data_IF_966925832506
#
_entry.id   IF_966925832506
#
_cell.length_a   1.000
_cell.length_b   1.000
_cell.length_c   1.000
_cell.angle_alpha   90.00
_cell.angle_beta   90.00
_cell.angle_gamma   90.00
#
_symmetry.space_group_name_H-M   'P 1'
#
loop_
_entity.id
_entity.type
_entity.pdbx_description
1 polymer ?
#
# COMPACT_ATOMS: atom_id res chain seq x y z
N UNK A 1 -48.59 16.53 -19.46
CA UNK A 1 -47.34 15.55 -19.16
C UNK A 1 -46.88 15.50 -17.39
N UNK A 2 -47.17 14.60 -16.96
CA UNK A 2 -47.05 14.80 -15.31
C UNK A 2 -45.38 15.19 -14.64
N UNK A 3 -45.07 16.34 -14.03
CA UNK A 3 -44.33 16.73 -13.77
C UNK A 3 -44.01 15.51 -12.75
N UNK A 4 -44.70 15.18 -11.66
CA UNK A 4 -43.80 13.64 -11.36
C UNK A 4 -43.23 12.62 -12.17
N UNK A 5 -43.78 12.35 -13.50
CA UNK A 5 -42.71 11.59 -14.11
C UNK A 5 -41.70 12.10 -14.79
N UNK A 6 -41.47 13.46 -15.51
CA UNK A 6 -40.11 14.11 -15.53
C UNK A 6 -39.07 14.18 -14.37
N UNK A 7 -39.61 14.09 -13.37
CA UNK A 7 -38.64 14.35 -12.03
C UNK A 7 -38.36 12.68 -11.81
N UNK A 8 -38.94 11.78 -12.14
CA UNK A 8 -38.33 10.20 -12.00
C UNK A 8 -37.90 10.09 -13.36
N UNK A 9 -38.06 10.66 -14.45
CA UNK A 9 -37.04 10.56 -15.59
C UNK A 9 -35.70 11.00 -15.26
N UNK A 10 -35.82 12.04 -15.04
CA UNK A 10 -34.50 12.99 -14.77
C UNK A 10 -33.60 12.20 -13.74
N UNK A 11 -33.88 11.79 -12.17
CA UNK A 11 -33.45 11.13 -11.21
C UNK A 11 -33.17 9.56 -11.83
N UNK A 12 -33.50 8.92 -12.36
CA UNK A 12 -33.22 7.74 -13.15
C UNK A 12 -32.12 7.50 -14.12
N UNK A 13 -32.34 9.07 -15.26
CA UNK A 13 -31.10 9.57 -15.89
C UNK A 13 -29.43 9.97 -15.53
N UNK A 14 -29.96 10.71 -14.00
CA UNK A 14 -29.27 11.33 -13.09
C UNK A 14 -28.25 9.68 -12.28
N UNK A 15 -28.68 8.60 -12.04
CA UNK A 15 -28.25 7.15 -11.72
C UNK A 15 -27.84 6.89 -12.81
N UNK A 16 -28.14 7.01 -13.81
CA UNK A 16 -27.53 5.91 -15.12
C UNK A 16 -26.22 6.49 -15.86
N UNK A 17 -26.45 8.15 -15.28
CA UNK A 17 -25.03 9.07 -15.72
C UNK A 17 -23.66 8.53 -15.09
N UNK A 18 -23.36 8.18 -14.08
CA UNK A 18 -22.08 7.09 -13.50
C UNK A 18 -21.68 6.13 -14.20
N UNK A 19 -22.94 5.36 -14.61
CA UNK A 19 -22.15 3.96 -15.54
C UNK A 19 -21.52 4.19 -17.00
N UNK A 20 -22.25 5.70 -17.25
CA UNK A 20 -21.31 5.53 -18.67
C UNK A 20 -19.77 6.15 -18.59
N UNK A 21 -19.73 6.72 -17.59
CA UNK A 21 -18.31 7.62 -17.09
C UNK A 21 -17.20 6.09 -17.20
N UNK A 22 -17.63 4.95 -16.65
CA UNK A 22 -16.73 3.98 -16.20
C UNK A 22 -16.27 2.86 -16.95
N UNK A 23 -16.56 2.86 -18.43
CA UNK A 23 -16.68 2.40 -19.74
C UNK A 23 -15.81 2.48 -20.10
N UNK A 24 -15.48 4.53 -20.36
CA UNK A 24 -14.89 4.96 -20.94
C UNK A 24 -12.96 5.01 -20.32
N UNK A 25 -12.91 4.61 -19.43
CA UNK A 25 -11.31 4.35 -18.48
C UNK A 25 -10.45 3.27 -19.08
N UNK A 26 -10.91 2.34 -19.42
CA UNK A 26 -10.66 1.04 -20.51
C UNK A 26 -10.15 1.71 -22.41
N UNK A 27 -10.71 2.22 -22.80
CA UNK A 27 -10.41 2.59 -23.78
C UNK A 27 -9.60 3.90 -23.93
N UNK A 28 -9.81 4.73 -22.61
CA UNK A 28 -8.91 5.65 -22.89
C UNK A 28 -7.23 5.67 -22.34
N UNK A 29 -7.42 4.40 -21.61
CA UNK A 29 -6.04 4.14 -21.20
C UNK A 29 -5.07 3.25 -22.03
N UNK A 30 -6.15 2.19 -23.39
CA UNK A 30 -5.69 1.94 -24.51
C UNK A 30 -5.00 2.92 -25.14
N UNK A 31 -5.89 4.04 -25.21
CA UNK A 31 -5.63 4.98 -26.44
C UNK A 31 -4.33 5.88 -25.98
N UNK A 32 -4.44 6.04 -24.48
CA UNK A 32 -3.03 7.04 -23.70
C UNK A 32 -1.50 6.51 -24.36
N UNK A 33 -0.93 7.45 -24.27
CA UNK A 33 0.77 7.65 -24.53
C UNK A 33 1.21 6.34 -23.13
N UNK A 34 2.20 5.82 -23.58
CA UNK A 34 3.11 5.01 -21.71
C UNK A 34 3.33 5.75 -20.82
N UNK A 35 3.48 6.73 -21.11
CA UNK A 35 4.05 7.88 -19.66
C UNK A 35 2.82 7.95 -19.43
N UNK A 36 1.41 8.28 -19.51
CA UNK A 36 0.43 8.39 -18.94
C UNK A 36 -0.49 7.03 -18.82
N UNK A 37 -0.13 5.43 -18.95
CA UNK A 37 -0.45 4.77 -18.84
C UNK A 37 0.21 4.36 -18.09
N UNK A 38 1.51 4.52 -17.54
CA UNK A 38 2.01 4.36 -16.18
C UNK A 38 1.24 5.50 -15.22
N UNK A 39 1.05 6.35 -15.63
CA UNK A 39 0.03 7.26 -14.80
C UNK A 39 -1.30 6.77 -13.93
N UNK A 40 -1.85 6.55 -14.58
CA UNK A 40 -2.89 5.81 -14.40
C UNK A 40 -2.93 5.03 -13.68
N UNK A 41 -2.22 3.77 -14.13
CA UNK A 41 -2.06 2.41 -13.33
C UNK A 41 -1.57 2.87 -11.90
N UNK A 42 -0.32 3.87 -11.52
CA UNK A 42 -0.30 4.47 -10.29
C UNK A 42 -1.62 4.73 -9.74
N UNK A 43 -2.34 5.66 -10.19
CA UNK A 43 -3.35 6.40 -9.62
C UNK A 43 -4.61 5.56 -9.09
N UNK A 44 -5.00 4.44 -10.17
CA UNK A 44 -5.77 3.33 -9.63
C UNK A 44 -5.22 2.07 -9.03
N UNK A 45 -3.80 2.23 -8.24
CA UNK A 45 -3.34 1.27 -7.83
C UNK A 45 -3.38 2.05 -6.65
N UNK A 46 -3.70 3.44 -6.02
CA UNK A 46 -3.72 4.18 -4.65
C UNK A 46 -5.59 4.55 -4.36
N UNK A 47 -6.19 4.51 -5.65
CA UNK A 47 -7.45 4.29 -5.38
C UNK A 47 -8.40 2.76 -6.10
N UNK A 48 -8.52 2.02 -5.40
CA UNK A 48 -9.23 0.71 -5.94
C UNK A 48 -10.62 0.98 -5.76
N UNK A 49 -11.05 0.69 -7.46
CA UNK A 49 -12.02 0.67 -7.93
C UNK A 49 -12.90 -1.05 -8.54
N UNK A 50 -13.90 -1.49 -8.11
CA UNK A 50 -14.26 -2.94 -8.67
C UNK A 50 -14.10 -3.04 -10.34
N UNK A 51 -14.86 -1.76 -10.90
CA UNK A 51 -15.08 -1.53 -12.46
C UNK A 51 -13.78 -1.87 -12.92
N UNK A 52 -12.56 -1.78 -12.48
CA UNK A 52 -11.39 -1.84 -13.18
C UNK A 52 -10.10 -3.31 -12.96
N UNK A 53 -11.45 -4.28 -12.26
CA UNK A 53 -11.01 -5.10 -12.31
C UNK A 53 -10.91 -6.02 -14.19
N UNK A 54 -11.47 -5.91 -14.32
CA UNK A 54 -11.56 -6.59 -15.87
C UNK A 54 -10.60 -6.15 -16.71
N UNK A 55 -10.00 -4.91 -16.50
CA UNK A 55 -8.70 -4.33 -17.72
C UNK A 55 -7.59 -4.88 -16.79
N UNK A 56 -7.51 -4.82 -15.68
CA UNK A 56 -6.30 -5.03 -15.05
C UNK A 56 -6.16 -6.88 -15.05
N UNK A 57 -7.22 -7.16 -14.84
CA UNK A 57 -7.09 -9.45 -15.36
C UNK A 57 -6.23 -9.34 -16.66
N UNK A 58 -7.24 -8.80 -17.58
CA UNK A 58 -6.83 -8.70 -18.78
C UNK A 58 -5.27 -8.09 -18.94
N UNK A 59 -4.64 -7.23 -18.33
CA UNK A 59 -3.32 -7.03 -18.57
C UNK A 59 -2.39 -7.30 -17.62
N UNK A 60 -2.98 -8.55 -17.36
CA UNK A 60 -1.81 -9.37 -16.74
C UNK A 60 -2.16 -10.88 -16.82
N UNK A 61 -3.52 -11.80 -17.53
CA UNK A 61 -3.57 -12.78 -17.81
C UNK A 61 -3.33 -12.70 -19.13
N UNK A 62 -4.43 -12.00 -19.95
CA UNK A 62 -4.54 -12.52 -21.14
C UNK A 62 -4.75 -11.77 -22.40
N UNK A 63 -3.58 -10.09 -22.17
CA UNK A 63 -2.74 -9.85 -23.34
C UNK A 63 -4.48 -8.85 -23.94
N UNK A 64 -4.37 -7.74 -23.38
CA UNK A 64 -5.97 -6.82 -23.77
C UNK A 64 -5.54 -6.66 -25.40
N UNK A 65 -6.37 -6.79 -26.57
CA UNK A 65 -6.48 -5.99 -28.12
C UNK A 65 -7.06 -4.95 -27.71
N UNK A 66 -6.90 -4.08 -28.90
CA UNK A 66 -7.31 -2.55 -29.26
C UNK A 66 -7.93 -2.87 -30.68
N UNK A 67 -8.96 -2.08 -30.96
CA UNK A 67 -9.74 -1.89 -32.43
C UNK A 67 -8.96 -1.03 -33.08
N UNK A 68 -9.21 -0.73 -34.22
CA UNK A 68 -9.12 0.66 -35.07
C UNK A 68 -9.79 1.77 -34.13
N UNK A 69 -10.31 1.80 -33.64
CA UNK A 69 -11.40 2.84 -32.38
C UNK A 69 -11.00 2.92 -31.57
N UNK A 70 -9.96 2.37 -31.13
CA UNK A 70 -9.05 2.54 -29.59
C UNK A 70 -10.20 1.86 -28.64
N UNK A 71 -10.74 1.50 -28.98
CA UNK A 71 -11.38 0.09 -27.81
C UNK A 71 -10.76 -0.96 -27.20
N UNK A 72 -11.09 -0.91 -26.00
CA UNK A 72 -10.44 -2.57 -25.14
C UNK A 72 -11.15 -3.78 -25.20
N UNK A 73 -10.66 -4.69 -25.76
CA UNK A 73 -11.09 -6.13 -25.77
C UNK A 73 -10.05 -6.89 -24.89
N UNK A 74 -10.57 -7.87 -24.53
CA UNK A 74 -10.02 -9.16 -24.25
C UNK A 74 -10.01 -10.44 -24.95
N UNK A 75 -9.12 -10.68 -25.04
CA UNK A 75 -9.35 -12.22 -26.29
C UNK A 75 -9.82 -13.55 -25.16
N UNK A 76 -10.81 -14.01 -25.54
CA UNK A 76 -11.41 -15.53 -24.36
C UNK A 76 -11.67 -16.71 -25.42
N UNK A 77 -11.63 -17.95 -24.87
CA UNK A 77 -11.88 -18.89 -25.47
C UNK A 77 -13.50 -18.85 -26.73
N UNK A 78 -13.64 -17.75 -26.70
CA UNK A 78 -15.04 -17.82 -27.24
C UNK A 78 -15.62 -16.51 -28.04
N UNK A 79 -13.91 -15.87 -27.91
CA UNK A 79 -14.31 -14.34 -28.85
C UNK A 79 -13.42 -13.49 -28.30
N UNK A 80 -13.93 -11.82 -29.03
CA UNK A 80 -13.37 -10.85 -28.13
C UNK A 80 -14.84 -10.29 -27.07
N UNK A 81 -14.43 -10.25 -25.83
CA UNK A 81 -15.16 -9.63 -24.75
C UNK A 81 -14.59 -7.83 -24.65
N UNK A 82 -15.82 -7.36 -24.95
CA UNK A 82 -15.51 -6.04 -24.34
C UNK A 82 -15.08 -5.27 -23.04
N UNK A 83 -13.97 -4.35 -22.52
CA UNK A 83 -13.46 -4.03 -21.57
C UNK A 83 -13.88 -2.59 -21.43
N UNK A 84 -14.59 -1.82 -22.70
CA UNK A 84 -15.10 -0.47 -22.56
C UNK A 84 -16.39 -0.09 -23.10
N UNK A 85 -16.43 0.65 -23.77
CA UNK A 85 -17.75 1.04 -23.66
C UNK A 85 -18.52 0.67 -25.15
N UNK A 86 -17.55 -0.05 -25.83
CA UNK A 86 -17.97 -0.57 -27.37
C UNK A 86 -18.58 -1.82 -26.98
N UNK A 87 -19.52 -2.75 -27.78
CA UNK A 87 -19.81 -4.22 -27.19
C UNK A 87 -19.33 -5.00 -28.48
N UNK A 88 -18.74 -4.11 -29.71
CA UNK A 88 -18.21 -5.17 -30.89
C UNK A 88 -17.28 -4.09 -31.38
N UNK A 89 -15.95 -5.11 -31.65
CA UNK A 89 -14.86 -5.08 -32.10
C UNK A 89 -15.41 -3.84 -33.43
N UNK A 90 -15.11 -2.43 -33.78
CA UNK A 90 -14.35 -1.89 -35.15
C UNK A 90 -12.99 -2.12 -35.85
N UNK A 91 -13.06 -2.37 -36.81
CA UNK A 91 -12.07 -3.21 -37.97
C UNK A 91 -11.35 -4.14 -37.17
N UNK A 92 -9.90 -4.26 -37.24
CA UNK A 92 -9.12 -5.09 -37.13
C UNK A 92 -8.48 -5.07 -35.70
N UNK A 93 -8.44 -5.95 -35.06
CA UNK A 93 -7.76 -5.67 -33.62
C UNK A 93 -5.93 -6.08 -33.39
N UNK A 94 -5.81 -5.26 -32.98
CA UNK A 94 -4.03 -5.54 -32.95
C UNK A 94 -3.82 -5.61 -31.08
N UNK A 95 -2.87 -6.28 -30.81
CA UNK A 95 -2.34 -6.63 -29.87
C UNK A 95 -1.68 -5.36 -28.63
N UNK A 96 -2.48 -5.03 -27.78
CA UNK A 96 -1.55 -4.03 -26.57
C UNK A 96 -0.69 -4.48 -26.01
N UNK A 97 0.75 -4.58 -26.60
CA UNK A 97 1.58 -5.42 -25.95
C UNK A 97 2.20 -3.94 -24.46
N UNK A 98 2.27 -4.51 -23.38
CA UNK A 98 2.95 -3.91 -22.28
C UNK A 98 4.70 -4.12 -22.18
N UNK A 99 4.93 -3.03 -21.77
CA UNK A 99 6.44 -3.13 -21.03
C UNK A 99 6.72 -3.76 -19.92
N UNK A 100 7.92 -4.17 -19.70
CA UNK A 100 7.86 -4.93 -18.34
C UNK A 100 7.77 -4.08 -16.53
N UNK A 101 7.76 -2.64 -17.43
CA UNK A 101 7.55 -1.61 -16.55
C UNK A 101 5.98 -1.63 -16.05
N UNK A 102 5.24 -1.67 -16.89
CA UNK A 102 3.63 -1.56 -16.95
C UNK A 102 3.14 -2.34 -16.68
N UNK A 103 3.91 -3.91 -16.75
CA UNK A 103 3.28 -5.59 -16.36
C UNK A 103 3.02 -5.25 -14.93
N UNK A 104 4.12 -4.75 -14.23
CA UNK A 104 4.27 -4.60 -12.92
C UNK A 104 3.40 -3.75 -12.45
N UNK A 105 3.23 -2.27 -13.04
CA UNK A 105 2.63 -1.64 -12.46
C UNK A 105 1.34 -1.90 -12.67
N UNK A 106 0.56 -2.74 -13.80
CA UNK A 106 -0.77 -3.48 -13.33
C UNK A 106 -0.73 -4.61 -11.81
N UNK A 107 0.42 -5.37 -12.40
CA UNK A 107 0.22 -6.47 -11.14
C UNK A 107 0.33 -5.84 -9.81
N UNK A 108 0.67 -4.55 -9.53
CA UNK A 108 0.63 -3.42 -8.47
C UNK A 108 -0.70 -2.86 -8.17
N UNK A 109 -1.15 -2.29 -9.20
CA UNK A 109 -2.78 -2.37 -9.62
C UNK A 109 -4.03 -3.08 -9.16
N UNK A 110 -3.71 -4.09 -9.57
CA UNK A 110 -4.22 -5.53 -9.11
C UNK A 110 -4.41 -6.07 -8.17
N UNK A 111 -3.06 -6.13 -7.38
CA UNK A 111 -3.29 -6.46 -5.88
C UNK A 111 -3.75 -5.28 -4.91
N UNK A 112 -3.56 -4.24 -5.34
CA UNK A 112 -3.88 -2.94 -4.69
C UNK A 112 -5.91 -3.42 -4.21
N UNK A 113 -5.99 -4.33 -5.60
CA UNK A 113 -7.53 -4.50 -5.68
C UNK A 113 -8.09 -5.70 -4.46
N UNK A 114 -7.45 -6.45 -4.93
CA UNK A 114 -7.56 -8.00 -4.09
C UNK A 114 -7.09 -8.00 -3.02
N UNK A 115 -6.30 -6.51 -2.04
CA UNK A 115 -5.97 -6.60 -0.65
C UNK A 115 -7.24 -5.77 -0.13
N UNK A 116 -8.58 -5.46 -0.85
CA UNK A 116 -10.09 -5.88 -0.59
C UNK A 116 -10.81 -6.13 -0.48
N UNK A 117 -10.14 -7.79 -1.00
CA UNK A 117 -11.01 -8.73 -1.25
C UNK A 117 -11.66 -9.27 0.41
N UNK A 118 -12.98 -9.93 0.29
CA UNK A 118 -13.55 -10.43 1.79
C UNK A 118 -12.50 -12.19 1.65
N UNK A 119 -11.33 -12.89 0.86
CA UNK A 119 -11.23 -13.94 1.06
C UNK A 119 -9.81 -13.53 0.89
N UNK A 120 -9.15 -14.35 2.77
CA UNK A 120 -7.80 -14.27 3.25
C UNK A 120 -6.82 -14.70 2.26
N UNK A 121 -7.02 -15.62 1.61
CA UNK A 121 -5.49 -16.10 0.30
C UNK A 121 -5.26 -15.39 -0.73
N UNK A 122 -6.79 -14.35 -1.15
CA UNK A 122 -6.58 -13.49 -2.19
C UNK A 122 -5.90 -12.12 -1.54
N UNK A 123 -6.25 -11.89 -0.25
CA UNK A 123 -5.61 -10.72 0.10
C UNK A 123 -4.10 -11.29 0.85
N UNK A 124 -4.06 -12.26 1.18
CA UNK A 124 -2.23 -12.95 1.75
C UNK A 124 -1.67 -12.56 -0.03
N UNK A 125 -1.98 -13.08 -0.96
CA UNK A 125 -1.40 -13.16 -2.16
C UNK A 125 -1.10 -11.66 -2.98
N UNK A 126 -2.30 -11.03 -2.69
CA UNK A 126 -2.11 -9.48 -2.95
C UNK A 126 -0.90 -9.06 -2.06
N UNK A 127 -0.91 -9.33 -0.73
CA UNK A 127 -0.10 -8.56 -0.13
C UNK A 127 1.75 -8.78 -0.48
N UNK A 128 1.69 -9.90 -0.57
CA UNK A 128 2.97 -10.69 -1.33
C UNK A 128 3.73 -9.70 -2.34
N UNK A 129 2.61 -9.54 -3.34
CA UNK A 129 2.92 -9.28 -4.49
C UNK A 129 3.25 -7.54 -4.71
N UNK A 130 2.14 -6.70 -3.57
CA UNK A 130 2.34 -5.57 -3.09
C UNK A 130 3.54 -5.14 -2.06
N UNK A 131 4.64 -6.25 -1.53
CA UNK A 131 5.88 -6.53 -1.18
C UNK A 131 7.05 -5.73 -2.40
N UNK A 132 6.72 -6.33 -3.60
CA UNK A 132 7.65 -5.85 -4.63
C UNK A 132 7.25 -5.09 -5.45
N UNK A 133 5.74 -4.73 -6.04
CA UNK A 133 5.03 -4.12 -6.75
C UNK A 133 4.51 -2.73 -6.08
N UNK A 134 4.04 -2.45 -4.98
CA UNK A 134 3.97 -1.46 -4.42
C UNK A 134 4.30 0.17 -4.82
N UNK A 135 3.71 1.06 -4.95
CA UNK A 135 4.01 2.36 -5.02
C UNK A 135 3.95 3.53 -3.79
N UNK A 136 4.73 4.53 -3.50
CA UNK A 136 4.77 5.73 -2.66
C UNK A 136 3.03 6.04 -2.89
N UNK A 137 2.45 6.11 -3.31
CA UNK A 137 0.98 6.24 -3.77
C UNK A 137 -0.20 5.87 -2.98
N UNK A 138 0.38 4.36 -2.54
CA UNK A 138 -0.28 3.19 -2.11
C UNK A 138 -0.15 3.02 -0.15
N UNK A 139 0.90 4.00 0.15
CA UNK A 139 1.27 3.48 1.08
C UNK A 139 -0.06 3.73 2.38
N UNK A 140 -0.62 5.06 2.08
CA UNK A 140 -1.99 5.04 2.73
C UNK A 140 -3.12 4.26 2.56
N UNK A 141 -3.49 3.43 1.30
CA UNK A 141 -4.36 2.45 1.33
C UNK A 141 -3.56 1.33 1.96
N UNK A 142 -2.49 0.86 1.67
CA UNK A 142 -1.94 -0.51 2.64
C UNK A 142 -1.95 0.17 4.58
N UNK A 143 -1.62 1.20 4.91
CA UNK A 143 -1.39 1.54 6.33
C UNK A 143 -3.35 1.41 6.66
N UNK A 144 -4.35 2.19 6.07
CA UNK A 144 -5.57 1.79 6.29
C UNK A 144 -5.89 0.53 6.15
N UNK A 145 -5.61 -0.36 5.12
CA UNK A 145 -6.10 -2.12 5.46
C UNK A 145 -5.16 -2.63 6.83
N UNK A 146 -3.87 -2.46 6.65
CA UNK A 146 -3.22 -3.28 8.12
C UNK A 146 -3.88 -2.37 9.20
N UNK A 147 -4.69 -1.28 9.30
CA UNK A 147 -5.34 -1.18 11.13
C UNK A 147 -7.19 -1.93 11.01
N UNK A 148 -7.38 -2.53 9.44
CA UNK A 148 -8.80 -3.36 9.33
C UNK A 148 -8.29 -4.46 9.34
N UNK A 149 -7.06 -5.23 9.39
CA UNK A 149 -6.75 -6.70 8.81
C UNK A 149 -6.86 -7.46 10.43
N UNK A 150 -7.47 -8.54 10.30
CA UNK A 150 -7.63 -9.19 11.13
C UNK A 150 -6.97 -10.98 11.51
N UNK A 151 -6.58 -11.19 9.94
CA UNK A 151 -5.47 -12.47 9.82
C UNK A 151 -4.35 -11.46 10.09
N UNK A 152 -3.76 -13.00 11.45
CA UNK A 152 -2.04 -12.17 11.36
C UNK A 152 -0.97 -12.43 10.76
N UNK A 153 -1.05 -13.22 9.37
CA UNK A 153 -0.38 -13.61 8.54
C UNK A 153 -0.83 -12.41 7.42
N UNK A 154 -1.69 -12.30 7.09
CA UNK A 154 -2.04 -10.72 6.13
C UNK A 154 -1.44 -9.80 6.48
N UNK A 155 -2.02 -9.62 7.92
CA UNK A 155 -1.10 -8.15 8.94
C UNK A 155 0.81 -8.31 8.78
N UNK A 156 1.26 -9.14 9.13
CA UNK A 156 2.92 -9.34 8.75
C UNK A 156 3.34 -9.23 7.21
N UNK A 157 2.53 -9.95 6.54
CA UNK A 157 2.90 -9.41 4.98
C UNK A 157 2.49 -8.12 4.78
N UNK A 158 1.42 -6.99 5.10
CA UNK A 158 1.24 -5.75 4.84
C UNK A 158 2.09 -5.01 6.24
N UNK A 159 3.14 -5.17 6.77
CA UNK A 159 3.72 -4.43 7.55
C UNK A 159 5.05 -4.35 6.89
N UNK A 160 5.59 -5.93 6.67
CA UNK A 160 6.97 -5.90 5.19
C UNK A 160 6.76 -4.84 4.21
N UNK A 161 5.33 -4.75 3.47
CA UNK A 161 4.98 -4.23 2.40
C UNK A 161 5.23 -2.81 2.64
N UNK A 162 4.61 -2.08 3.89
CA UNK A 162 4.79 -0.86 4.21
C UNK A 162 6.35 -0.21 4.38
N UNK A 163 7.01 -1.47 5.24
CA UNK A 163 8.35 -1.04 5.69
C UNK A 163 9.19 -1.49 4.58
N UNK A 164 9.00 -1.84 3.42
CA UNK A 164 9.69 -1.80 2.07
C UNK A 164 9.76 -0.62 1.25
N UNK A 165 8.49 -0.02 1.18
CA UNK A 165 7.92 1.39 0.74
C UNK A 165 8.77 2.37 1.69
N UNK A 166 8.60 2.54 3.05
CA UNK A 166 9.30 3.71 3.92
C UNK A 166 11.01 3.29 3.80
N UNK A 167 11.43 2.40 3.79
CA UNK A 167 12.93 2.30 3.32
C UNK A 167 13.68 2.86 2.50
N UNK A 168 12.72 3.14 1.40
CA UNK A 168 12.89 3.98 0.00
C UNK A 168 12.73 4.79 0.15
N UNK A 169 11.92 5.22 0.92
CA UNK A 169 12.13 6.95 1.00
C UNK A 169 13.59 7.82 1.27
N UNK A 170 13.43 9.27 1.22
CA UNK A 170 14.50 9.88 1.50
C UNK A 170 14.28 10.49 2.91
N UNK A 171 13.31 10.14 3.73
CA UNK A 171 13.16 10.59 4.82
C UNK A 171 13.73 10.13 6.19
N UNK A 172 14.49 10.79 7.13
CA UNK A 172 15.03 9.70 8.03
C UNK A 172 14.61 9.14 8.61
N UNK A 173 13.05 9.77 9.24
CA UNK A 173 12.57 9.46 9.95
C UNK A 173 11.52 8.61 9.69
N UNK A 174 10.88 8.12 7.88
CA UNK A 174 11.02 6.87 7.77
C UNK A 174 11.21 5.62 7.75
N UNK A 175 12.47 5.65 7.26
CA UNK A 175 13.63 4.79 7.45
C UNK A 175 13.23 4.44 8.54
N UNK A 176 13.94 5.27 9.69
CA UNK A 176 13.61 4.62 11.45
C UNK A 176 12.39 3.82 11.30
N UNK A 177 11.40 4.40 11.27
CA UNK A 177 9.80 3.84 11.16
C UNK A 177 10.01 1.86 10.49
N UNK A 178 10.15 2.40 9.51
CA UNK A 178 10.40 0.81 8.56
C UNK A 178 11.57 -0.15 9.41
N UNK A 179 12.57 0.33 9.62
CA UNK A 179 13.80 -0.62 10.52
C UNK A 179 12.56 -0.98 11.95
N UNK A 180 12.08 -0.09 12.61
CA UNK A 180 11.01 -0.94 13.83
C UNK A 180 10.06 -1.90 13.03
N UNK A 181 9.46 -1.97 12.04
CA UNK A 181 8.25 -2.38 11.66
C UNK A 181 9.08 -3.77 11.52
N UNK A 182 10.24 -3.44 10.75
CA UNK A 182 11.07 -5.24 10.07
C UNK A 182 11.61 -5.51 11.13
N UNK A 183 11.82 -4.94 12.20
CA UNK A 183 12.09 -5.67 13.46
C UNK A 183 11.38 -6.36 14.38
N UNK A 184 9.63 -6.37 14.26
CA UNK A 184 9.13 -7.19 14.75
C UNK A 184 8.82 -8.37 14.08
N UNK A 185 8.93 -8.43 12.70
CA UNK A 185 8.96 -9.41 12.02
C UNK A 185 9.88 -10.25 11.68
N UNK A 186 9.56 -11.65 11.82
CA UNK A 186 10.44 -13.13 11.96
C UNK A 186 10.89 -13.16 10.49
N UNK A 187 10.25 -12.84 9.44
CA UNK A 187 10.57 -13.09 8.05
C UNK A 187 11.85 -12.88 7.44
N UNK A 188 12.96 -14.30 7.05
CA UNK A 188 14.07 -14.05 6.37
C UNK A 188 14.47 -13.42 5.58
N UNK A 189 13.36 -12.89 4.36
CA UNK A 189 13.30 -12.59 3.12
C UNK A 189 13.56 -10.40 3.80
N UNK A 190 12.67 -10.66 4.74
CA UNK A 190 13.03 -9.00 5.48
C UNK A 190 15.00 -8.66 6.52
N UNK A 191 15.00 -9.61 6.62
CA UNK A 191 15.92 -9.57 7.53
C UNK A 191 17.30 -8.75 6.03
N UNK A 192 16.86 -9.84 5.19
CA UNK A 192 18.14 -9.73 3.72
C UNK A 192 18.15 -7.90 3.39
N UNK A 193 16.80 -6.83 3.70
CA UNK A 193 16.30 -5.87 3.34
C UNK A 193 17.01 -4.56 4.36
N UNK A 194 17.66 -5.63 5.42
CA UNK A 194 18.28 -4.82 6.73
C UNK A 194 19.86 -4.71 6.30
N UNK A 195 20.51 -5.50 5.86
CA UNK A 195 21.78 -5.43 5.22
C UNK A 195 22.79 -4.52 4.26
N UNK A 196 21.76 -4.11 3.37
CA UNK A 196 23.09 -3.73 2.41
C UNK A 196 22.40 -2.01 2.62
N UNK A 197 21.91 -1.26 4.08
CA UNK A 197 21.50 0.24 4.23
C UNK A 197 22.83 0.73 4.75
N UNK A 198 24.00 1.96 3.79
CA UNK A 198 24.98 2.03 4.70
C UNK A 198 24.37 3.32 5.48
N UNK A 199 25.45 3.52 6.36
CA UNK A 199 25.25 3.98 7.99
C UNK A 199 26.56 5.13 7.61
N UNK A 200 25.75 6.16 7.54
CA UNK A 200 25.93 7.30 9.08
C UNK A 200 25.04 7.67 10.13
N UNK A 201 23.50 7.26 9.98
CA UNK A 201 22.49 7.32 11.03
C UNK A 201 22.21 6.05 12.28
N UNK A 202 23.00 4.96 11.53
CA UNK A 202 22.54 3.56 11.96
C UNK A 202 23.18 3.27 13.41
N UNK A 203 24.33 3.60 13.83
CA UNK A 203 25.19 3.70 14.81
C UNK A 203 24.65 3.68 16.22
N UNK A 204 23.51 4.72 16.14
CA UNK A 204 22.45 4.74 17.47
C UNK A 204 21.50 4.00 17.10
N UNK A 205 20.82 3.62 15.66
CA UNK A 205 19.50 2.80 15.55
C UNK A 205 19.79 1.15 16.19
N UNK A 206 21.06 0.65 15.29
CA UNK A 206 21.15 -0.99 16.38
C UNK A 206 21.36 -0.94 17.40
N UNK A 207 21.48 0.16 18.23
CA UNK A 207 21.43 -0.18 19.79
C UNK A 207 20.21 0.33 20.34
N UNK A 208 19.04 0.84 19.46
CA UNK A 208 17.72 0.57 19.78
C UNK A 208 16.83 -0.17 19.63
N UNK A 209 17.15 -1.44 18.46
CA UNK A 209 16.77 -2.53 17.63
C UNK A 209 16.85 -3.33 18.25
N UNK A 210 17.98 -3.99 19.10
CA UNK A 210 18.76 -4.67 19.92
C UNK A 210 17.87 -4.53 21.50
N UNK A 211 17.31 -3.76 22.06
CA UNK A 211 17.05 -3.48 23.03
C UNK A 211 15.53 -3.80 23.09
N UNK A 212 15.42 -4.81 24.14
CA UNK A 212 13.78 -5.22 24.79
C UNK A 212 13.34 -3.86 25.28
N UNK A 213 11.85 -3.66 24.50
CA UNK A 213 10.97 -2.51 24.92
C UNK A 213 10.93 -2.01 26.00
N UNK A 214 11.20 -2.99 27.37
CA UNK A 214 11.01 -2.31 28.68
C UNK A 214 12.56 -1.23 29.01
N UNK A 215 13.73 -1.89 28.49
CA UNK A 215 14.75 -0.73 28.55
C UNK A 215 14.49 0.32 27.81
N UNK A 216 14.15 1.28 26.89
CA UNK A 216 13.77 2.43 26.56
C UNK A 216 13.38 3.45 27.64
N UNK A 217 12.73 3.19 28.55
CA UNK A 217 12.17 3.89 29.73
C UNK A 217 13.12 4.67 30.65
N UNK A 218 14.58 4.45 30.26
CA UNK A 218 15.78 5.14 31.42
C UNK A 218 16.83 5.96 30.22
N UNK A 219 16.61 6.03 28.80
CA UNK A 219 17.79 6.94 28.23
C UNK A 219 16.65 7.95 27.71
N UNK A 220 17.01 9.49 28.60
CA UNK A 220 16.63 10.54 28.15
C UNK A 220 16.54 11.19 26.76
N UNK A 221 16.30 10.22 25.47
CA UNK A 221 15.89 10.41 24.70
C UNK A 221 14.83 10.96 24.34
N UNK A 222 14.18 12.02 23.91
CA UNK A 222 13.06 12.69 23.53
C UNK A 222 12.55 11.71 22.25
N UNK A 223 12.08 10.66 22.35
CA UNK A 223 11.43 9.93 21.31
C UNK A 223 9.76 10.22 21.53
N UNK A 224 9.68 11.13 21.72
CA UNK A 224 8.08 11.65 21.38
C UNK A 224 7.61 11.41 20.11
N UNK A 225 6.89 10.85 19.16
CA UNK A 225 5.13 10.97 19.84
C UNK A 225 4.81 9.54 19.20
N UNK A 226 3.96 9.04 20.09
CA UNK A 226 2.76 7.95 18.65
C UNK A 226 3.05 6.39 18.85
N UNK A 227 2.58 6.05 19.31
CA UNK A 227 1.44 5.88 20.07
C UNK A 227 1.47 4.81 20.84
N UNK A 228 1.08 5.13 22.40
CA UNK A 228 0.43 3.51 23.10
C UNK A 228 -1.04 3.71 22.60
N UNK A 229 -1.16 2.23 22.42
CA UNK A 229 -2.53 1.40 22.07
C UNK A 229 -2.41 0.84 23.80
N UNK A 230 -3.97 1.88 24.29
CA UNK A 230 -3.95 1.65 25.85
C UNK A 230 -5.12 0.09 25.45
N UNK A 231 -4.57 -0.83 26.07
CA UNK A 231 -5.74 -2.35 26.14
C UNK A 231 -5.82 -2.04 27.78
N UNK A 232 -6.79 -2.04 28.58
CA UNK A 232 -7.07 -1.69 29.61
C UNK A 232 -6.83 -3.51 30.11
N UNK A 233 -5.68 -3.63 30.77
CA UNK A 233 -5.54 -4.57 31.95
C UNK A 233 -3.96 -4.65 32.32
N UNK A 234 -3.99 -4.26 33.65
CA UNK A 234 -3.04 -4.03 34.61
C UNK A 234 -2.88 -2.80 35.26
N UNK A 235 -3.21 -2.64 36.45
CA UNK A 235 -3.16 -1.48 37.23
C UNK A 235 -1.23 -0.75 37.67
N UNK A 236 -1.51 0.10 37.48
CA UNK A 236 -0.33 1.39 37.80
C UNK A 236 -0.88 2.17 38.85
N UNK A 237 -0.72 2.30 40.04
CA UNK A 237 -0.80 3.00 41.24
C UNK A 237 0.24 4.22 40.94
N UNK A 238 -0.28 5.39 40.82
CA UNK A 238 0.52 6.55 40.73
C UNK A 238 0.68 7.46 41.81
N UNK A 239 2.04 6.63 42.90
CA UNK A 239 2.23 7.57 44.40
C UNK A 239 3.23 7.51 44.83
N UNK A 240 4.82 7.05 43.78
CA UNK A 240 6.28 7.64 43.71
C UNK A 240 6.98 8.05 42.81
N UNK A 241 6.88 9.36 42.65
CA UNK A 241 8.03 10.39 42.23
C UNK A 241 8.53 10.79 43.04
N UNK A 242 9.83 10.37 43.44
CA UNK A 242 10.79 10.78 44.09
C UNK A 242 12.01 11.49 43.63
N UNK A 243 11.68 12.79 43.24
CA UNK A 243 13.03 13.79 42.78
C UNK A 243 13.95 13.89 43.98
N UNK A 244 15.17 13.92 43.06
CA UNK A 244 16.34 14.00 43.97
C UNK A 244 17.57 14.75 43.13
N UNK A 245 17.94 16.31 43.50
CA UNK A 245 18.49 17.30 42.68
C UNK A 245 19.82 17.12 42.37
N UNK A 246 19.53 17.91 41.23
CA UNK A 246 21.31 18.00 40.16
C UNK A 246 22.45 19.16 41.32
N UNK A 247 23.80 19.08 41.13
CA UNK A 247 24.66 19.21 41.51
C UNK A 247 25.39 18.96 42.73
N UNK A 248 26.69 18.92 42.23
CA UNK A 248 27.89 18.17 43.04
C UNK A 248 29.21 17.65 42.48
N UNK A 249 30.41 18.66 41.95
CA UNK A 249 31.45 18.23 41.91
C UNK A 249 31.91 17.69 42.87
N UNK A 250 32.82 16.75 43.04
CA UNK A 250 34.00 16.91 43.53
C UNK A 250 34.75 15.30 43.09
N UNK A 251 36.13 15.89 42.45
CA UNK A 251 37.34 15.19 41.91
C UNK A 251 38.19 13.57 42.70
N UNK A 252 38.40 13.17 42.34
CA UNK A 252 38.70 11.70 43.48
C UNK A 252 39.93 11.67 44.05
N UNK A 253 39.73 11.27 44.98
CA UNK A 253 40.99 11.36 46.16
C UNK A 253 40.55 10.02 47.16
N UNK A 254 41.13 9.31 47.04
CA UNK A 254 41.51 7.95 48.41
C UNK A 254 40.71 6.69 48.15
N UNK A 255 41.14 5.94 47.03
CA UNK A 255 41.30 4.47 47.95
C UNK A 255 42.27 4.32 49.18
N UNK A 256 42.38 3.64 50.18
CA UNK A 256 42.58 3.44 51.28
C UNK A 256 41.88 2.88 52.60
N UNK A 257 41.36 1.65 52.89
CA UNK A 257 41.03 1.25 54.09
C UNK A 257 40.14 0.03 53.46
#
# INVERSE_FOLDING_TARGET
MNALRLMNVLALLLILLPWRAQAAEADDFVAASRSQQAQLLTQWAAAPQADRLPLLRALTTESPVMDDGKHAFRTRQGGLQPLGAVAAPQGETRPVRLTNRLRNLAAGALASHFILSDNVTERASAARTLQREATPAMAALLQQRLQAETDENVRGLLEVALARLQLAQPEASARLAAVTLLGHSADPETRALLIPLPMPSMSRMRRCARRPAIACKRSNIVCCSAICWAGPLWGCRWDRCCCWPRWGWRSPTACWG
#
